data_IF_995852270471
#
_entry.id   IF_995852270471
#
_cell.length_a   1.000
_cell.length_b   1.000
_cell.length_c   1.000
_cell.angle_alpha   90.00
_cell.angle_beta   90.00
_cell.angle_gamma   90.00
#
_symmetry.space_group_name_H-M   'P 1'
#
loop_
_entity.id
_entity.type
_entity.pdbx_description
1 polymer ?
#
# COMPACT_ATOMS: atom_id res chain seq x y z
N UNK A 1 2.47 -34.53 35.97
CA UNK A 1 1.53 -32.95 35.09
C UNK A 1 2.21 -32.77 33.74
N UNK A 2 1.73 -33.69 32.64
CA UNK A 2 2.49 -33.58 31.50
C UNK A 2 2.32 -31.80 30.79
N UNK A 3 3.34 -31.43 30.26
CA UNK A 3 3.72 -30.72 29.63
C UNK A 3 3.44 -30.95 28.26
N UNK A 4 2.08 -30.47 27.66
CA UNK A 4 2.14 -30.49 26.20
C UNK A 4 2.82 -29.12 25.83
N UNK A 5 3.89 -29.13 24.96
CA UNK A 5 4.09 -28.22 24.33
C UNK A 5 3.86 -27.80 23.31
N UNK A 6 2.70 -26.88 23.46
CA UNK A 6 2.38 -26.39 21.72
C UNK A 6 2.90 -24.97 21.97
N UNK A 7 4.16 -25.07 20.91
CA UNK A 7 5.48 -23.95 20.85
C UNK A 7 4.91 -23.88 19.33
N UNK A 8 4.36 -25.14 18.44
CA UNK A 8 4.07 -24.75 17.08
C UNK A 8 2.98 -24.00 16.69
N UNK A 9 1.87 -23.95 17.62
CA UNK A 9 1.07 -23.05 16.91
C UNK A 9 0.50 -21.13 17.69
N UNK A 10 1.87 -21.25 18.60
CA UNK A 10 1.94 -19.45 18.84
C UNK A 10 2.53 -18.91 18.04
N UNK A 11 3.61 -19.46 17.07
CA UNK A 11 4.14 -19.08 15.78
C UNK A 11 3.38 -18.66 14.57
N UNK A 12 2.11 -19.84 14.63
CA UNK A 12 1.48 -19.16 13.45
C UNK A 12 0.74 -17.70 13.73
N UNK A 13 0.67 -17.49 14.96
CA UNK A 13 -0.56 -16.80 15.18
C UNK A 13 0.24 -15.29 16.01
N UNK A 14 1.49 -15.14 15.53
CA UNK A 14 2.12 -13.42 16.01
C UNK A 14 1.07 -12.27 16.46
N UNK A 15 1.39 -11.83 16.94
CA UNK A 15 0.54 -10.85 17.60
C UNK A 15 1.12 -9.65 16.33
N UNK A 16 -0.40 -8.82 16.00
CA UNK A 16 -0.37 -7.86 14.84
C UNK A 16 -0.50 -9.09 13.36
N UNK A 17 -0.80 -10.14 13.40
CA UNK A 17 -0.73 -10.58 12.28
C UNK A 17 -2.14 -10.54 11.89
N UNK A 18 -2.26 -10.13 10.44
CA UNK A 18 -4.18 -10.46 9.64
C UNK A 18 -4.20 -11.34 9.30
N UNK A 19 -5.53 -12.21 9.76
CA UNK A 19 -6.51 -13.28 9.57
C UNK A 19 -6.86 -13.32 8.57
N UNK A 20 -6.68 -14.19 7.64
CA UNK A 20 -7.63 -14.31 6.48
C UNK A 20 -8.73 -14.65 6.96
N UNK A 21 -10.26 -14.88 6.13
CA UNK A 21 -11.28 -15.06 6.65
C UNK A 21 -11.36 -16.84 6.91
N UNK A 22 -10.69 -17.27 5.96
CA UNK A 22 -10.76 -18.60 6.40
C UNK A 22 -9.76 -18.90 8.11
N UNK A 23 -8.75 -18.74 7.80
CA UNK A 23 -8.11 -18.60 9.21
C UNK A 23 -8.81 -18.32 10.21
N UNK A 24 -10.04 -17.19 10.40
CA UNK A 24 -10.85 -16.82 11.81
C UNK A 24 -12.18 -17.50 11.94
N UNK A 25 -12.50 -18.26 10.49
CA UNK A 25 -13.16 -19.03 10.59
C UNK A 25 -12.92 -20.45 11.28
N UNK A 26 -11.77 -20.99 11.26
CA UNK A 26 -11.18 -22.11 11.35
C UNK A 26 -10.74 -22.39 13.14
N UNK A 27 -10.18 -20.80 13.79
CA UNK A 27 -10.17 -20.51 14.66
C UNK A 27 -11.77 -20.71 15.48
N UNK A 28 -12.62 -20.27 15.01
CA UNK A 28 -14.02 -20.06 15.14
C UNK A 28 -14.84 -21.70 15.42
N UNK A 29 -14.58 -22.35 14.35
CA UNK A 29 -14.80 -23.55 14.53
C UNK A 29 -13.76 -24.61 15.93
N UNK A 30 -12.62 -24.25 15.48
CA UNK A 30 -12.06 -24.87 16.45
C UNK A 30 -12.39 -24.66 18.33
N UNK A 31 -12.63 -23.53 18.52
CA UNK A 31 -13.38 -22.40 19.87
C UNK A 31 -14.70 -23.33 20.23
N UNK A 32 -15.07 -23.54 19.44
CA UNK A 32 -16.56 -24.17 19.07
C UNK A 32 -16.79 -25.61 19.70
N UNK A 33 -15.91 -26.22 18.86
CA UNK A 33 -15.55 -28.15 18.98
C UNK A 33 -15.07 -28.37 20.41
N UNK A 34 -13.82 -27.33 20.62
CA UNK A 34 -13.19 -27.58 21.58
C UNK A 34 -13.32 -27.58 23.18
N UNK A 35 -13.59 -29.00 23.71
CA UNK A 35 -14.00 -28.95 25.42
C UNK A 35 -13.18 -28.15 26.03
N UNK A 36 -11.81 -27.71 25.76
CA UNK A 36 -11.50 -26.41 26.48
C UNK A 36 -12.00 -25.32 26.73
N UNK A 37 -12.02 -24.48 27.56
CA UNK A 37 -13.13 -23.31 27.73
C UNK A 37 -12.53 -22.47 26.89
N UNK A 38 -13.37 -21.52 26.27
CA UNK A 38 -12.85 -20.28 25.36
C UNK A 38 -11.41 -19.34 25.50
N UNK A 39 -11.22 -19.30 26.79
CA UNK A 39 -9.62 -18.65 26.93
C UNK A 39 -8.88 -19.23 27.33
N UNK A 40 -8.65 -20.69 27.30
CA UNK A 40 -7.84 -21.61 27.21
C UNK A 40 -7.13 -21.52 25.69
N UNK A 41 -7.88 -22.46 24.98
CA UNK A 41 -7.80 -22.32 23.31
C UNK A 41 -7.47 -21.23 22.65
N UNK A 42 -8.01 -19.74 23.39
CA UNK A 42 -7.45 -18.45 23.12
C UNK A 42 -5.72 -18.55 23.51
N UNK A 43 -5.75 -18.55 24.42
CA UNK A 43 -4.20 -18.91 24.97
C UNK A 43 -3.39 -19.61 24.33
N UNK A 44 -3.86 -20.34 24.06
CA UNK A 44 -2.92 -21.58 23.22
C UNK A 44 -2.73 -20.92 21.36
N UNK A 45 -3.68 -19.77 20.54
CA UNK A 45 -3.49 -18.94 19.63
C UNK A 45 -3.07 -18.09 20.14
N UNK A 46 -2.65 -17.75 20.99
CA UNK A 46 -2.10 -16.08 21.35
C UNK A 46 -3.15 -14.77 21.12
N UNK A 47 -4.02 -15.03 20.95
CA UNK A 47 -5.52 -14.01 20.37
C UNK A 47 -6.00 -14.07 21.72
N UNK A 48 -6.24 -12.53 21.35
CA UNK A 48 -6.74 -11.58 22.43
C UNK A 48 -8.69 -11.96 22.42
N UNK A 49 -9.40 -12.11 23.30
CA UNK A 49 -10.66 -12.44 23.42
C UNK A 49 -11.30 -11.29 23.04
N UNK A 50 -10.78 -10.19 23.37
CA UNK A 50 -11.63 -9.03 22.24
C UNK A 50 -11.85 -9.15 21.07
N UNK A 51 -10.87 -9.47 20.34
CA UNK A 51 -10.49 -9.72 18.93
C UNK A 51 -11.27 -11.31 18.40
N UNK A 52 -11.44 -12.38 19.36
CA UNK A 52 -12.15 -13.38 18.91
C UNK A 52 -13.52 -13.19 18.88
N UNK A 53 -13.84 -12.11 20.14
CA UNK A 53 -15.68 -11.84 19.89
C UNK A 53 -15.76 -11.05 18.85
N UNK A 54 -15.28 -10.02 18.59
CA UNK A 54 -15.57 -9.41 17.56
C UNK A 54 -15.79 -10.06 16.38
N UNK A 55 -15.34 -10.93 15.98
CA UNK A 55 -14.87 -11.89 14.75
C UNK A 55 -16.11 -12.54 14.59
N UNK A 56 -16.29 -13.36 16.00
CA UNK A 56 -17.89 -14.31 16.75
C UNK A 56 -19.01 -13.28 16.20
N UNK A 57 -19.12 -12.02 16.83
CA UNK A 57 -20.22 -11.38 16.22
C UNK A 57 -20.42 -10.88 15.28
N UNK A 58 -19.45 -10.41 14.15
CA UNK A 58 -19.16 -10.55 12.68
C UNK A 58 -19.73 -11.89 12.08
N UNK A 59 -19.29 -13.00 12.46
CA UNK A 59 -19.96 -14.33 12.22
C UNK A 59 -21.11 -14.16 12.14
N UNK A 60 -22.06 -13.84 13.65
CA UNK A 60 -23.30 -14.54 13.70
C UNK A 60 -23.97 -13.66 12.57
N UNK A 61 -23.68 -12.30 12.33
CA UNK A 61 -24.35 -10.91 11.86
C UNK A 61 -24.18 -11.22 9.96
N UNK A 62 -23.34 -11.71 9.52
CA UNK A 62 -22.67 -11.54 8.53
C UNK A 62 -22.49 -12.79 7.91
N UNK A 63 -22.36 -13.84 8.54
CA UNK A 63 -21.40 -15.31 8.34
C UNK A 63 -20.43 -15.17 8.22
N UNK A 64 -20.07 -16.29 7.06
CA UNK A 64 -18.69 -15.92 6.48
C UNK A 64 -18.17 -14.81 5.94
N UNK A 65 -18.81 -14.55 5.54
CA UNK A 65 -18.32 -12.73 4.67
C UNK A 65 -18.15 -11.66 5.59
N UNK A 66 -18.29 -11.50 7.11
CA UNK A 66 -18.38 -11.06 8.26
C UNK A 66 -16.69 -11.01 8.45
N UNK A 67 -16.19 -12.35 8.24
CA UNK A 67 -14.93 -12.58 8.95
C UNK A 67 -13.89 -11.80 7.73
N UNK A 68 -14.49 -11.37 6.56
CA UNK A 68 -13.45 -10.51 5.73
C UNK A 68 -12.80 -9.59 6.19
N UNK A 69 -11.79 -9.11 5.92
CA UNK A 69 -10.62 -8.01 6.11
C UNK A 69 -11.41 -6.95 5.66
N UNK A 70 -12.10 -6.24 6.13
CA UNK A 70 -12.77 -4.66 5.02
C UNK A 70 -11.52 -4.00 5.02
N UNK A 71 -11.11 -4.26 3.77
CA UNK A 71 -10.69 -2.78 2.62
C UNK A 71 -10.73 -1.92 3.27
N UNK A 72 -9.74 -1.04 3.99
CA UNK A 72 -9.35 0.12 4.46
C UNK A 72 -10.17 0.90 3.28
N UNK A 73 -11.19 1.48 3.44
CA UNK A 73 -11.76 2.47 2.61
C UNK A 73 -10.75 3.52 2.92
N UNK A 74 -10.57 4.09 1.33
CA UNK A 74 -9.58 4.85 1.64
C UNK A 74 -10.12 6.51 2.15
N UNK A 75 -10.64 6.70 3.40
CA UNK A 75 -11.04 7.80 3.73
C UNK A 75 -10.09 8.69 3.10
N UNK A 76 -11.04 9.88 2.31
CA UNK A 76 -10.29 10.80 1.16
C UNK A 76 -9.06 11.05 1.86
N UNK A 77 -7.97 11.37 1.42
CA UNK A 77 -6.86 12.15 1.78
C UNK A 77 -7.33 13.14 1.69
N UNK A 78 -6.75 14.19 2.29
CA UNK A 78 -7.13 15.21 2.55
C UNK A 78 -6.23 16.15 1.27
N UNK A 79 -5.14 15.45 1.01
CA UNK A 79 -4.35 16.33 -0.18
C UNK A 79 -4.22 15.71 -1.53
N UNK A 80 -6.23 14.88 -1.80
CA UNK A 80 -5.71 13.95 -2.65
C UNK A 80 -6.76 15.10 -3.51
N UNK A 81 -5.71 14.92 -4.87
CA UNK A 81 -6.39 16.02 -5.97
C UNK A 81 -7.87 15.32 -6.24
N UNK A 82 -8.80 16.32 -6.41
CA UNK A 82 -10.49 15.15 -7.33
C UNK A 82 -10.19 14.93 -8.45
N UNK A 83 -11.04 13.64 -9.04
CA UNK A 83 -10.89 13.41 -10.12
C UNK A 83 -10.93 13.69 -11.42
N UNK A 84 -12.17 14.80 -10.82
CA UNK A 84 -12.51 15.59 -12.13
C UNK A 84 -10.73 16.35 -12.57
N UNK A 85 -9.83 16.87 -11.65
CA UNK A 85 -8.92 17.35 -11.76
C UNK A 85 -8.12 16.78 -13.23
N UNK A 86 -8.05 15.41 -12.02
CA UNK A 86 -7.13 14.62 -12.71
C UNK A 86 -7.47 14.37 -14.21
N UNK A 87 -9.21 14.42 -14.39
CA UNK A 87 -9.21 13.91 -15.98
C UNK A 87 -9.06 15.21 -16.83
N UNK A 88 -9.16 16.36 -16.19
CA UNK A 88 -8.92 17.77 -16.94
C UNK A 88 -7.18 17.59 -17.10
N UNK A 89 -6.57 17.13 -16.19
CA UNK A 89 -5.34 17.16 -16.83
C UNK A 89 -4.83 15.90 -17.45
N UNK A 90 -4.79 14.87 -18.21
CA UNK A 90 -5.16 14.00 -18.97
C UNK A 90 -5.36 14.81 -20.18
N UNK A 91 -6.85 15.49 -20.14
CA UNK A 91 -7.26 16.27 -21.50
C UNK A 91 -6.49 17.13 -22.07
N UNK A 92 -6.40 17.78 -21.14
CA UNK A 92 -5.00 19.16 -21.56
C UNK A 92 -3.75 17.99 -22.42
N UNK A 93 -3.52 17.28 -21.11
CA UNK A 93 -2.20 16.46 -22.11
C UNK A 93 -2.48 15.29 -23.20
N UNK A 94 -3.15 15.15 -23.60
CA UNK A 94 -3.98 14.82 -24.76
C UNK A 94 -4.03 15.42 -25.98
N UNK A 95 -4.52 16.93 -25.53
CA UNK A 95 -4.27 18.57 -26.66
C UNK A 95 -2.60 18.35 -27.03
N UNK A 96 -1.75 18.48 -25.55
CA UNK A 96 -0.40 19.00 -25.77
C UNK A 96 0.51 17.77 -25.79
N UNK A 97 0.40 16.75 -26.38
CA UNK A 97 1.25 15.70 -26.39
C UNK A 97 2.84 16.11 -26.30
N UNK A 98 3.26 17.25 -26.96
CA UNK A 98 4.78 17.93 -27.34
C UNK A 98 5.01 18.13 -25.81
N UNK A 99 4.25 18.33 -25.03
CA UNK A 99 4.49 18.92 -23.30
C UNK A 99 5.14 18.06 -22.34
N UNK A 100 6.35 18.50 -21.60
CA UNK A 100 6.30 17.60 -20.74
C UNK A 100 5.50 18.13 -19.51
N UNK A 101 5.33 17.16 -18.57
CA UNK A 101 5.03 17.12 -17.42
C UNK A 101 4.99 18.58 -16.58
N UNK A 102 6.40 18.85 -16.60
CA UNK A 102 6.42 20.15 -15.99
C UNK A 102 5.79 21.58 -16.87
N UNK A 103 5.89 21.21 -17.98
CA UNK A 103 5.29 22.31 -19.02
C UNK A 103 3.35 22.20 -18.86
N UNK A 104 2.85 21.44 -18.49
CA UNK A 104 1.54 20.82 -18.44
C UNK A 104 1.39 21.74 -17.02
N UNK A 105 1.86 21.46 -16.06
CA UNK A 105 1.79 21.91 -15.03
C UNK A 105 1.90 23.43 -14.63
N UNK A 106 2.79 24.01 -15.34
CA UNK A 106 2.64 25.57 -15.18
C UNK A 106 1.30 25.86 -15.99
N UNK A 107 0.93 25.15 -17.55
CA UNK A 107 0.08 25.63 -18.68
C UNK A 107 -1.60 25.50 -17.93
N UNK A 108 -1.55 24.01 -16.62
CA UNK A 108 -2.89 24.08 -16.06
C UNK A 108 -3.14 25.06 -14.79
N UNK A 109 -1.79 25.76 -14.30
CA UNK A 109 -1.81 26.69 -13.40
C UNK A 109 -2.23 28.09 -13.80
N UNK A 110 -1.89 28.34 -15.38
CA UNK A 110 -1.55 29.66 -15.66
C UNK A 110 -3.21 30.15 -15.89
N UNK A 111 -3.79 28.74 -17.19
CA UNK A 111 -4.97 28.94 -17.71
C UNK A 111 -6.22 28.58 -16.99
N UNK A 112 -6.25 27.70 -16.06
CA UNK A 112 -6.77 26.92 -15.20
C UNK A 112 -6.90 27.67 -14.08
N UNK A 113 -6.27 28.35 -13.42
CA UNK A 113 -6.06 28.46 -11.98
C UNK A 113 -6.06 27.44 -11.16
N UNK A 114 -5.88 26.59 -11.41
CA UNK A 114 -5.62 25.14 -10.42
C UNK A 114 -4.04 24.53 -10.23
N UNK A 115 -3.75 24.75 -9.48
CA UNK A 115 -2.54 24.73 -8.46
C UNK A 115 -2.25 22.60 -8.69
N UNK A 116 -1.33 22.74 -9.92
CA UNK A 116 -1.07 21.01 -9.81
C UNK A 116 0.48 20.79 -9.51
N UNK A 117 0.99 19.76 -8.69
CA UNK A 117 2.36 20.06 -8.98
C UNK A 117 2.96 18.98 -10.33
N UNK A 118 4.28 19.37 -10.87
CA UNK A 118 4.91 18.40 -11.84
C UNK A 118 5.11 16.95 -11.40
N UNK A 119 5.32 16.70 -10.18
CA UNK A 119 5.06 15.51 -10.09
C UNK A 119 3.81 14.82 -9.74
N UNK A 120 2.93 15.58 -9.30
CA UNK A 120 1.57 15.06 -9.40
C UNK A 120 0.60 15.11 -10.71
N UNK A 121 1.61 15.70 -11.97
CA UNK A 121 1.00 15.71 -13.32
C UNK A 121 1.82 14.35 -13.50
N UNK A 122 3.11 14.11 -13.33
CA UNK A 122 3.24 12.95 -13.47
C UNK A 122 3.36 11.69 -13.35
N UNK A 123 2.48 11.15 -11.83
CA UNK A 123 1.69 10.30 -11.11
C UNK A 123 0.49 9.90 -11.99
N UNK A 124 -0.04 11.17 -12.39
CA UNK A 124 -1.51 11.06 -12.97
C UNK A 124 -1.34 10.68 -14.33
N UNK A 125 -0.58 10.90 -15.08
CA UNK A 125 -0.20 10.69 -16.53
C UNK A 125 0.35 9.56 -16.96
N UNK A 126 1.56 8.85 -15.86
CA UNK A 126 2.20 7.30 -15.32
C UNK A 126 0.58 6.47 -15.05
N UNK A 127 -0.04 6.49 -13.69
CA UNK A 127 -1.12 6.12 -13.86
C UNK A 127 -2.31 5.14 -14.48
N UNK A 128 -1.61 6.38 -16.29
CA UNK A 128 -2.96 5.97 -17.01
C UNK A 128 -2.45 5.70 -18.43
N UNK A 129 -0.83 5.14 -17.98
CA UNK A 129 0.24 4.88 -19.31
C UNK A 129 0.33 5.65 -20.29
N UNK A 130 0.13 7.09 -20.05
CA UNK A 130 0.53 8.22 -21.13
C UNK A 130 1.81 9.24 -20.74
N UNK A 131 2.33 7.91 -20.36
CA UNK A 131 3.91 8.34 -20.05
C UNK A 131 4.47 7.66 -20.96
N UNK A 132 5.44 8.17 -22.27
CA UNK A 132 5.95 7.11 -23.04
C UNK A 132 7.00 5.99 -21.96
N UNK A 133 7.16 4.97 -22.49
CA UNK A 133 8.16 4.10 -21.66
C UNK A 133 9.65 4.78 -21.65
N UNK A 134 10.21 4.91 -20.38
CA UNK A 134 11.67 5.82 -20.47
C UNK A 134 12.68 5.71 -21.58
N UNK A 135 12.53 6.30 -22.56
CA UNK A 135 13.76 6.68 -23.24
C UNK A 135 14.90 6.97 -22.63
N UNK A 136 15.53 5.97 -21.29
CA UNK A 136 16.35 6.12 -20.30
C UNK A 136 17.81 5.47 -21.35
N UNK A 137 18.15 6.46 -21.71
CA UNK A 137 19.81 6.36 -22.00
C UNK A 137 20.39 5.77 -20.37
N UNK A 138 21.20 4.65 -21.06
CA UNK A 138 22.03 4.16 -19.56
C UNK A 138 22.81 5.17 -19.47
N UNK A 139 23.17 6.34 -18.19
CA UNK A 139 24.10 6.98 -18.46
C UNK A 139 25.07 5.95 -17.47
N UNK A 140 25.37 5.18 -17.93
CA UNK A 140 26.64 4.26 -17.17
C UNK A 140 27.59 5.29 -16.57
N UNK A 141 27.80 5.59 -15.29
CA UNK A 141 29.27 6.16 -14.71
C UNK A 141 30.58 5.22 -15.84
N UNK A 142 31.27 6.30 -16.15
CA UNK A 142 33.20 6.00 -16.66
C UNK A 142 33.23 5.07 -14.99
N UNK A 143 34.83 4.44 -15.20
CA UNK A 143 35.47 4.01 -13.96
C UNK A 143 36.18 5.03 -13.32
N UNK A 144 36.65 5.91 -14.52
CA UNK A 144 37.32 7.24 -14.31
C UNK A 144 36.98 8.48 -14.84
N UNK A 145 37.40 9.46 -14.16
CA UNK A 145 37.09 10.77 -15.11
C UNK A 145 37.62 11.12 -16.52
N UNK A 146 36.97 11.89 -17.39
CA UNK A 146 38.26 12.14 -18.47
C UNK A 146 39.17 12.57 -18.24
N UNK A 147 38.99 13.69 -17.44
CA UNK A 147 40.15 14.59 -17.20
C UNK A 147 41.11 14.49 -15.70
N UNK A 148 41.57 13.70 -15.99
CA UNK A 148 42.32 12.98 -14.52
C UNK A 148 43.23 14.29 -13.93
N UNK A 149 43.42 14.66 -13.03
CA UNK A 149 44.21 15.05 -12.43
C UNK A 149 45.37 14.86 -11.84
N UNK A 150 46.45 14.89 -12.14
CA UNK A 150 47.63 14.31 -12.20
C UNK A 150 48.30 15.03 -10.64
N UNK A 151 47.76 16.15 -10.02
CA UNK A 151 48.42 16.69 -9.06
C UNK A 151 47.65 17.41 -8.19
N UNK A 152 48.09 17.85 -7.57
CA UNK A 152 47.16 18.46 -6.39
C UNK A 152 47.39 20.09 -6.67
N UNK A 153 46.05 20.46 -6.58
CA UNK A 153 45.97 21.74 -6.96
C UNK A 153 46.01 21.83 -8.55
N UNK A 154 44.91 21.16 -9.62
CA UNK A 154 45.17 21.22 -11.08
C UNK A 154 43.77 21.71 -10.92
N UNK A 155 42.98 22.16 -10.27
CA UNK A 155 41.64 22.43 -10.64
C UNK A 155 40.99 23.50 -9.82
N UNK A 156 42.39 24.61 -9.28
CA UNK A 156 42.06 25.41 -8.61
C UNK A 156 42.67 26.22 -9.43
#
# INVERSE_FOLDING_TARGET
KKKFRQAGLIDKYRKYMRLSAAEKYEIIQTVTTSELGVKRTLESFGIARSSFYKWYQSYLEYGYDGLETTKRTNRRQWNSIPERQKDLVVEIALEHTELSARELAYKITDEQGIFISESSVYRILKQRDLIPAPNHFLLSAANEFKDKTEFVHQMW
#
